data_IF_964052159221
#
_entry.id   IF_964052159221
#
_cell.length_a   1.000
_cell.length_b   1.000
_cell.length_c   1.000
_cell.angle_alpha   90.00
_cell.angle_beta   90.00
_cell.angle_gamma   90.00
#
_symmetry.space_group_name_H-M   'P 1'
#
loop_
_entity.id
_entity.type
_entity.pdbx_description
1 polymer ?
#
# COMPACT_ATOMS: atom_id res chain seq x y z
N UNK A 1 -32.21 59.09 -0.86
CA UNK A 1 -32.88 58.51 -2.00
C UNK A 1 -33.51 59.41 -3.05
N UNK A 2 -34.81 59.27 -2.58
CA UNK A 2 -36.24 59.78 -3.52
C UNK A 2 -35.70 61.26 -3.49
N UNK A 3 -35.82 61.86 -2.26
CA UNK A 3 -36.10 63.16 -2.57
C UNK A 3 -34.90 64.14 -3.06
N UNK A 4 -33.61 62.97 -3.70
CA UNK A 4 -32.40 63.78 -4.08
C UNK A 4 -32.84 63.27 -5.23
N UNK A 5 -33.53 62.87 -6.20
CA UNK A 5 -34.13 62.11 -7.75
C UNK A 5 -32.69 61.31 -7.95
N UNK A 6 -32.29 60.43 -7.07
CA UNK A 6 -31.86 59.02 -7.53
C UNK A 6 -32.40 57.72 -7.75
N UNK A 7 -33.73 57.49 -7.23
CA UNK A 7 -34.66 56.88 -7.46
C UNK A 7 -36.18 57.28 -7.41
N UNK A 8 -36.95 56.82 -8.31
CA UNK A 8 -38.61 56.92 -8.56
C UNK A 8 -38.92 56.32 -8.05
N UNK A 9 -39.86 56.26 -6.88
CA UNK A 9 -41.20 55.71 -6.41
C UNK A 9 -42.62 55.88 -7.55
N UNK A 10 -43.02 54.82 -8.19
CA UNK A 10 -44.40 54.21 -8.43
C UNK A 10 -45.53 53.46 -7.57
N UNK A 11 -46.62 54.07 -6.81
CA UNK A 11 -47.56 53.78 -6.28
C UNK A 11 -48.19 52.43 -7.63
N UNK A 12 -47.85 51.18 -6.58
CA UNK A 12 -48.44 49.65 -7.37
C UNK A 12 -49.72 49.39 -5.89
N UNK A 13 -51.48 50.05 -6.27
CA UNK A 13 -51.79 49.63 -5.62
C UNK A 13 -51.80 50.54 -3.79
N UNK A 14 -51.73 49.16 -2.88
CA UNK A 14 -51.67 50.20 -1.81
C UNK A 14 -49.97 50.36 -1.52
N UNK A 15 -48.94 49.92 -1.85
CA UNK A 15 -47.61 50.01 -2.33
C UNK A 15 -47.05 50.93 -3.17
N UNK A 16 -45.67 51.60 -2.19
CA UNK A 16 -44.84 52.08 -3.58
C UNK A 16 -43.78 51.20 -3.56
N UNK A 17 -43.87 51.18 -4.70
CA UNK A 17 -42.24 50.04 -5.38
C UNK A 17 -41.27 51.13 -5.93
N UNK A 18 -39.97 51.29 -5.34
CA UNK A 18 -38.93 52.73 -5.76
C UNK A 18 -37.88 51.94 -6.52
N UNK A 19 -37.68 52.08 -8.21
CA UNK A 19 -36.63 51.85 -8.55
C UNK A 19 -35.13 52.66 -8.83
N UNK A 20 -34.46 52.69 -9.66
CA UNK A 20 -33.64 53.08 -10.12
C UNK A 20 -34.21 54.06 -11.61
N UNK A 21 -33.38 55.34 -11.50
CA UNK A 21 -33.60 55.65 -12.45
C UNK A 21 -33.09 55.18 -14.03
N UNK A 22 -33.97 54.42 -14.86
CA UNK A 22 -33.38 54.29 -16.39
C UNK A 22 -33.33 55.44 -16.91
N UNK A 23 -32.57 56.36 -16.83
CA UNK A 23 -32.37 57.31 -17.90
C UNK A 23 -31.71 56.47 -19.26
N UNK A 24 -31.78 55.84 -20.18
CA UNK A 24 -31.74 55.61 -21.33
C UNK A 24 -30.61 56.83 -22.27
N UNK A 25 -28.97 56.46 -22.26
CA UNK A 25 -28.51 57.42 -22.96
C UNK A 25 -29.22 57.30 -24.16
N UNK A 26 -29.57 59.40 -24.13
CA UNK A 26 -30.39 59.80 -25.65
C UNK A 26 -29.90 59.40 -26.50
N UNK A 27 -28.78 58.51 -27.10
CA UNK A 27 -28.13 58.48 -28.18
C UNK A 27 -27.65 57.30 -28.54
N UNK A 28 -28.83 56.49 -28.05
CA UNK A 28 -28.48 54.55 -28.16
C UNK A 28 -29.25 54.85 -30.02
N UNK A 29 -28.33 54.72 -30.62
CA UNK A 29 -28.49 54.68 -32.24
C UNK A 29 -28.43 52.85 -32.10
N UNK A 30 -29.75 52.29 -32.70
CA UNK A 30 -29.76 51.06 -33.22
C UNK A 30 -28.49 50.81 -33.92
N UNK A 31 -27.61 51.46 -34.30
CA UNK A 31 -26.22 51.25 -35.40
C UNK A 31 -25.38 50.65 -33.80
N UNK A 32 -25.15 52.13 -32.53
CA UNK A 32 -24.26 51.85 -31.64
C UNK A 32 -24.76 50.20 -31.18
N UNK A 33 -26.11 50.03 -30.71
CA UNK A 33 -26.30 48.74 -30.19
C UNK A 33 -26.16 47.42 -31.16
N UNK A 34 -25.85 46.92 -32.13
CA UNK A 34 -25.23 46.37 -32.90
C UNK A 34 -23.48 46.18 -33.04
N UNK A 35 -23.23 47.21 -32.97
CA UNK A 35 -21.57 47.33 -32.52
C UNK A 35 -21.51 46.74 -31.35
N UNK A 36 -21.93 47.05 -29.84
CA UNK A 36 -21.51 46.73 -29.31
C UNK A 36 -22.04 45.16 -29.14
N UNK A 37 -22.83 44.58 -29.70
CA UNK A 37 -23.12 43.37 -29.79
C UNK A 37 -22.49 42.50 -30.31
N UNK A 38 -21.95 42.97 -31.61
CA UNK A 38 -20.67 42.43 -32.57
C UNK A 38 -19.33 42.18 -31.26
N UNK A 39 -19.08 43.44 -30.75
CA UNK A 39 -17.77 43.87 -29.99
C UNK A 39 -17.95 42.27 -28.66
N UNK A 40 -19.38 42.26 -28.30
CA UNK A 40 -19.69 41.28 -27.03
C UNK A 40 -19.40 39.89 -27.93
N UNK A 41 -19.73 39.46 -28.76
CA UNK A 41 -19.70 38.46 -29.63
C UNK A 41 -18.43 37.98 -29.55
N UNK A 42 -17.32 39.11 -30.32
CA UNK A 42 -16.26 38.61 -30.52
C UNK A 42 -15.37 38.73 -29.01
N UNK A 43 -15.37 39.28 -28.03
CA UNK A 43 -15.04 38.52 -26.59
C UNK A 43 -15.27 38.10 -26.18
N UNK A 44 -16.44 37.33 -26.62
CA UNK A 44 -16.83 35.73 -26.18
C UNK A 44 -16.24 35.02 -26.66
N UNK A 45 -15.56 34.95 -28.09
CA UNK A 45 -15.23 34.22 -29.10
C UNK A 45 -13.47 34.19 -28.23
N UNK A 46 -12.93 35.05 -27.63
CA UNK A 46 -11.59 35.35 -27.97
C UNK A 46 -11.55 35.06 -26.26
N UNK A 47 -12.62 34.79 -25.31
CA UNK A 47 -12.30 34.42 -24.38
C UNK A 47 -12.52 32.66 -23.93
N UNK A 48 -13.44 32.49 -24.74
CA UNK A 48 -13.54 30.86 -25.03
C UNK A 48 -12.12 30.46 -25.61
N UNK A 49 -11.90 30.76 -26.40
CA UNK A 49 -10.44 30.45 -26.88
C UNK A 49 -9.11 30.18 -26.27
N UNK A 50 -9.02 31.40 -25.68
CA UNK A 50 -8.46 31.65 -24.23
C UNK A 50 -8.24 30.81 -23.47
N UNK A 51 -9.82 30.14 -23.17
CA UNK A 51 -9.51 29.18 -21.71
C UNK A 51 -9.38 27.61 -22.36
N UNK A 52 -9.55 27.35 -23.79
CA UNK A 52 -9.00 26.38 -24.42
C UNK A 52 -7.44 26.27 -24.54
N UNK A 53 -6.33 27.16 -24.77
CA UNK A 53 -5.72 27.23 -24.70
C UNK A 53 -5.12 27.13 -23.60
N UNK A 54 -5.58 27.67 -22.49
CA UNK A 54 -5.26 27.62 -21.14
C UNK A 54 -5.44 25.93 -20.83
N UNK A 55 -6.07 25.31 -20.85
CA UNK A 55 -6.51 23.86 -20.67
C UNK A 55 -5.52 23.34 -21.23
N UNK A 56 -4.90 23.24 -22.50
CA UNK A 56 -4.25 22.96 -23.47
C UNK A 56 -2.73 22.80 -22.53
N UNK A 57 -2.55 24.02 -22.30
CA UNK A 57 -0.95 24.00 -21.83
C UNK A 57 -0.77 23.84 -20.29
N UNK A 58 -2.17 23.45 -19.37
CA UNK A 58 -2.15 22.94 -18.18
C UNK A 58 -2.40 21.77 -18.13
N UNK A 59 -2.47 20.80 -19.31
CA UNK A 59 -2.10 19.34 -19.46
C UNK A 59 -0.95 19.17 -20.40
N UNK A 60 -0.50 20.18 -20.90
CA UNK A 60 0.93 20.10 -21.37
C UNK A 60 2.13 20.20 -19.90
N UNK A 61 1.76 21.15 -19.19
CA UNK A 61 2.62 21.45 -17.79
C UNK A 61 2.45 20.11 -17.14
N UNK A 62 1.76 19.57 -16.94
CA UNK A 62 1.20 18.35 -16.10
C UNK A 62 1.84 16.98 -16.71
N UNK A 63 1.88 16.85 -18.21
CA UNK A 63 2.64 15.70 -18.65
C UNK A 63 4.22 16.18 -18.32
N UNK A 64 4.84 17.26 -18.38
CA UNK A 64 6.23 17.47 -18.47
C UNK A 64 6.77 17.42 -16.81
N UNK A 65 5.49 17.80 -16.04
CA UNK A 65 5.89 17.84 -14.38
C UNK A 65 5.91 16.55 -14.20
N UNK A 66 5.16 15.59 -14.34
CA UNK A 66 4.80 14.35 -13.78
C UNK A 66 6.22 13.58 -14.64
N UNK A 67 6.83 13.93 -15.27
CA UNK A 67 8.54 13.25 -15.88
C UNK A 67 9.45 13.79 -14.42
N UNK A 68 10.02 12.90 -14.55
CA UNK A 68 10.98 13.03 -13.37
C UNK A 68 12.10 13.40 -14.16
N UNK A 69 12.88 14.72 -13.48
CA UNK A 69 14.01 15.38 -13.63
C UNK A 69 14.93 13.85 -14.47
N UNK A 70 15.71 14.42 -16.01
CA UNK A 70 16.87 13.46 -16.34
C UNK A 70 17.85 13.37 -15.05
N UNK A 71 18.54 14.62 -14.37
CA UNK A 71 19.59 14.03 -13.23
C UNK A 71 19.26 13.47 -12.23
N UNK A 72 17.75 13.44 -11.46
CA UNK A 72 17.24 12.91 -10.48
C UNK A 72 17.59 11.55 -11.07
N UNK A 73 16.89 11.13 -12.39
CA UNK A 73 16.75 9.81 -12.73
C UNK A 73 17.74 9.74 -12.71
N UNK A 74 18.99 9.91 -13.68
CA UNK A 74 20.10 9.33 -13.39
C UNK A 74 20.90 8.50 -11.79
N UNK A 75 20.73 9.56 -10.79
CA UNK A 75 20.97 9.55 -9.77
C UNK A 75 20.41 7.84 -9.05
N UNK A 76 19.02 7.87 -9.29
CA UNK A 76 17.84 7.05 -8.88
C UNK A 76 18.60 5.60 -9.93
N UNK A 77 18.92 5.49 -11.09
CA UNK A 77 19.93 4.28 -11.77
C UNK A 77 20.86 4.18 -11.23
N UNK A 78 21.71 5.23 -11.45
CA UNK A 78 22.77 4.54 -10.60
C UNK A 78 22.82 4.11 -8.64
N UNK A 79 21.48 4.12 -8.32
CA UNK A 79 21.56 3.86 -7.05
C UNK A 79 20.88 2.72 -7.04
N UNK A 80 20.13 2.05 -7.80
CA UNK A 80 19.23 0.88 -8.27
C UNK A 80 21.12 -0.50 -8.94
N UNK A 81 21.29 0.13 -9.73
CA UNK A 81 22.57 -0.46 -10.26
C UNK A 81 23.80 -0.82 -8.78
N UNK A 82 24.17 -0.12 -7.82
CA UNK A 82 24.79 -0.18 -6.88
C UNK A 82 24.07 -0.89 -5.56
N UNK A 83 22.77 -1.16 -5.81
CA UNK A 83 21.62 -2.10 -4.91
C UNK A 83 21.24 -3.50 -5.37
N UNK A 84 21.44 -3.18 -7.26
CA UNK A 84 21.74 -4.36 -7.66
C UNK A 84 23.06 -4.96 -7.33
N UNK A 85 24.03 -4.62 -7.46
CA UNK A 85 25.68 -4.97 -7.42
C UNK A 85 25.66 -6.04 -6.31
N UNK A 86 25.26 -5.29 -5.02
CA UNK A 86 24.99 -5.60 -3.95
C UNK A 86 24.38 -6.73 -3.61
N UNK A 87 22.96 -6.98 -4.08
CA UNK A 87 22.36 -8.09 -3.88
C UNK A 87 22.94 -9.39 -4.57
N UNK A 88 23.41 -8.95 -5.79
CA UNK A 88 24.30 -9.99 -6.76
C UNK A 88 25.65 -10.51 -5.52
N UNK A 89 26.29 -9.40 -5.04
CA UNK A 89 27.60 -10.07 -4.54
C UNK A 89 26.99 -10.88 -3.36
N UNK A 90 25.93 -10.63 -2.87
CA UNK A 90 25.38 -11.44 -1.57
C UNK A 90 25.12 -12.68 -2.07
N UNK A 91 24.23 -12.85 -3.17
CA UNK A 91 23.80 -14.17 -3.72
C UNK A 91 25.15 -14.89 -4.15
N UNK A 92 25.64 -14.78 -4.81
CA UNK A 92 27.15 -14.98 -5.27
C UNK A 92 28.03 -16.31 -4.70
N UNK A 93 28.36 -16.06 -3.21
CA UNK A 93 28.96 -17.17 -2.70
C UNK A 93 27.63 -18.29 -2.21
N UNK A 94 26.15 -17.84 -2.60
CA UNK A 94 25.12 -19.04 -2.35
C UNK A 94 24.93 -19.79 -3.44
N UNK A 95 25.44 -19.33 -4.79
CA UNK A 95 25.15 -20.02 -5.87
C UNK A 95 26.75 -20.48 -6.35
N UNK A 96 27.68 -19.93 -6.11
CA UNK A 96 29.12 -20.52 -6.16
C UNK A 96 29.21 -22.01 -5.54
N UNK A 97 28.55 -22.22 -4.59
CA UNK A 97 28.45 -23.44 -3.45
C UNK A 97 29.60 -23.08 -2.39
N UNK A 98 30.38 -21.69 -2.58
CA UNK A 98 31.26 -21.93 -1.16
C UNK A 98 30.68 -21.69 0.06
N UNK A 99 29.50 -21.65 0.16
CA UNK A 99 28.61 -21.52 1.38
C UNK A 99 27.91 -22.97 1.11
N UNK A 100 28.36 -24.01 1.49
CA UNK A 100 27.76 -25.96 1.81
C UNK A 100 26.13 -25.14 2.37
N UNK A 101 25.15 -24.29 2.07
CA UNK A 101 23.90 -24.60 1.96
C UNK A 101 23.27 -25.03 0.75
N UNK A 102 22.91 -26.55 1.03
CA UNK A 102 22.17 -26.61 0.26
C UNK A 102 21.15 -26.73 -0.13
N UNK A 103 20.82 -26.18 -1.10
CA UNK A 103 19.36 -25.42 -1.37
C UNK A 103 18.27 -26.49 -1.60
N UNK A 104 17.48 -26.47 0.05
CA UNK A 104 16.77 -27.49 0.24
C UNK A 104 15.62 -26.93 -0.74
N UNK A 105 14.44 -27.69 -1.41
CA UNK A 105 13.61 -27.88 -2.15
C UNK A 105 12.68 -27.31 -0.81
N UNK A 106 11.31 -26.83 -0.75
CA UNK A 106 10.43 -26.47 0.22
C UNK A 106 9.17 -28.37 0.53
N UNK A 107 9.68 -28.42 -0.80
CA UNK A 107 9.29 -30.32 -0.73
C UNK A 107 9.85 -30.89 -0.27
N UNK A 108 11.53 -31.02 0.02
CA UNK A 108 12.70 -31.65 0.56
C UNK A 108 12.27 -31.25 1.97
N UNK A 109 12.20 -29.97 2.11
CA UNK A 109 12.31 -29.62 3.92
C UNK A 109 10.75 -30.08 4.44
N UNK A 110 9.75 -30.14 4.12
CA UNK A 110 8.45 -30.30 4.10
C UNK A 110 8.27 -32.34 4.38
N UNK A 111 8.84 -33.01 3.47
CA UNK A 111 9.10 -34.56 3.78
C UNK A 111 10.42 -34.65 5.17
N UNK A 112 11.00 -34.17 5.16
CA UNK A 112 12.06 -34.35 5.88
C UNK A 112 10.94 -33.79 7.48
N UNK A 113 10.98 -32.75 7.55
CA UNK A 113 9.57 -32.62 8.78
C UNK A 113 8.82 -33.35 9.44
N UNK A 114 8.08 -34.00 7.87
CA UNK A 114 7.07 -35.32 8.03
C UNK A 114 7.83 -36.07 9.14
N UNK A 115 8.70 -36.89 8.53
CA UNK A 115 9.33 -38.15 8.64
C UNK A 115 10.21 -37.93 10.02
N UNK A 116 10.62 -36.68 10.63
CA UNK A 116 10.84 -36.35 11.81
C UNK A 116 9.28 -36.30 12.96
N UNK A 117 8.64 -35.93 12.42
CA UNK A 117 7.62 -35.87 13.48
C UNK A 117 6.86 -37.12 13.57
N UNK A 118 7.22 -37.78 12.77
CA UNK A 118 6.80 -39.39 12.50
C UNK A 118 7.60 -40.16 13.60
N UNK A 119 8.80 -40.15 13.65
CA UNK A 119 10.13 -40.47 14.45
C UNK A 119 9.68 -40.04 16.00
N UNK A 120 9.60 -38.59 15.77
CA UNK A 120 9.57 -38.71 16.94
C UNK A 120 8.20 -38.81 17.62
N UNK A 121 7.06 -39.04 17.67
CA UNK A 121 6.28 -39.60 17.72
C UNK A 121 6.26 -41.20 18.27
N UNK A 122 6.84 -42.19 17.51
CA UNK A 122 7.59 -43.28 17.54
C UNK A 122 8.59 -43.68 19.17
N UNK A 123 9.19 -42.46 18.99
CA UNK A 123 10.00 -42.55 20.09
C UNK A 123 9.39 -41.81 21.40
N UNK A 124 8.88 -41.07 21.69
CA UNK A 124 7.80 -41.01 22.62
C UNK A 124 6.65 -41.77 23.11
N UNK A 125 6.19 -42.57 22.03
CA UNK A 125 5.13 -44.00 22.42
C UNK A 125 6.39 -44.89 22.59
N UNK A 126 7.18 -45.10 22.29
CA UNK A 126 7.90 -46.41 22.64
C UNK A 126 8.43 -46.33 24.06
N UNK A 127 8.95 -45.00 24.55
CA UNK A 127 9.32 -44.91 25.58
C UNK A 127 8.02 -44.70 26.84
N UNK A 128 7.28 -44.33 26.48
CA UNK A 128 6.04 -44.19 27.40
C UNK A 128 5.86 -45.72 27.99
N UNK A 129 5.58 -46.53 26.76
CA UNK A 129 5.11 -48.02 26.89
C UNK A 129 6.04 -48.78 27.54
N UNK A 130 7.32 -48.72 27.03
CA UNK A 130 8.68 -49.17 28.26
C UNK A 130 8.31 -48.41 29.77
N UNK A 131 8.17 -47.37 29.58
CA UNK A 131 8.36 -46.98 31.42
C UNK A 131 7.18 -47.01 32.19
N UNK A 132 5.36 -47.57 31.23
CA UNK A 132 4.63 -48.19 32.29
C UNK A 132 4.14 -49.77 32.49
N UNK A 133 5.40 -50.35 31.51
CA UNK A 133 5.34 -51.69 31.53
C UNK A 133 6.79 -51.90 32.92
N UNK A 134 7.79 -50.93 33.15
CA UNK A 134 8.68 -51.12 33.67
C UNK A 134 8.26 -51.06 35.36
N UNK A 135 7.32 -50.08 35.27
CA UNK A 135 6.65 -49.62 36.20
C UNK A 135 6.24 -50.88 36.64
N UNK A 136 4.66 -51.51 36.63
CA UNK A 136 4.25 -52.60 36.58
C UNK A 136 5.34 -53.63 36.97
N UNK A 137 6.68 -53.70 36.55
CA UNK A 137 7.14 -55.21 37.00
C UNK A 137 7.97 -54.66 38.01
N UNK A 138 8.25 -53.28 38.16
CA UNK A 138 8.66 -52.85 39.52
C UNK A 138 7.79 -53.01 40.42
N UNK A 139 6.63 -52.86 40.92
CA UNK A 139 5.81 -53.06 42.08
C UNK A 139 5.99 -54.05 41.97
N UNK A 140 5.45 -55.33 41.50
CA UNK A 140 5.71 -56.28 42.00
C UNK A 140 6.95 -56.81 42.64
N UNK A 141 7.95 -56.21 42.52
CA UNK A 141 9.41 -56.99 43.27
C UNK A 141 9.57 -57.47 44.47
N UNK A 142 10.03 -58.53 44.92
CA UNK A 142 9.86 -59.21 46.59
C UNK A 142 10.91 -57.96 47.00
N UNK A 143 10.59 -58.08 48.43
CA UNK A 143 11.37 -57.68 49.34
C UNK A 143 12.47 -58.14 49.27
N UNK A 144 13.81 -56.92 49.19
CA UNK A 144 15.54 -57.38 48.48
C UNK A 144 15.72 -57.31 47.69
N UNK A 145 15.13 -57.41 46.76
CA UNK A 145 15.70 -56.93 45.36
C UNK A 145 16.12 -55.36 45.26
N UNK A 146 17.23 -55.06 44.53
CA UNK A 146 18.05 -53.76 44.64
C UNK A 146 17.19 -52.83 43.73
N UNK A 147 17.38 -51.45 43.82
CA UNK A 147 17.18 -50.06 43.68
C UNK A 147 16.58 -50.26 42.38
N UNK A 148 15.24 -50.05 41.42
CA UNK A 148 15.03 -50.25 40.15
C UNK A 148 16.12 -49.28 39.24
N UNK A 149 16.37 -48.54 39.79
CA UNK A 149 17.99 -47.80 38.39
C UNK A 149 18.34 -49.03 37.97
N UNK A 150 19.41 -50.24 39.67
CA UNK A 150 19.98 -50.87 39.32
C UNK A 150 19.67 -52.36 38.50
N UNK A 151 18.29 -52.62 38.62
CA UNK A 151 18.40 -53.65 37.67
C UNK A 151 17.89 -53.22 36.18
N UNK A 152 17.96 -52.16 36.07
CA UNK A 152 17.17 -51.09 34.61
C UNK A 152 18.85 -51.60 34.18
N UNK A 153 19.68 -51.29 34.87
CA UNK A 153 21.39 -51.60 34.13
C UNK A 153 21.53 -52.89 34.12
N UNK A 154 21.01 -53.75 35.17
CA UNK A 154 21.73 -55.14 34.95
C UNK A 154 20.81 -55.92 33.74
N UNK A 155 19.51 -55.16 33.38
CA UNK A 155 18.94 -55.81 32.11
C UNK A 155 19.57 -55.42 30.73
N UNK A 156 20.72 -54.27 30.98
CA UNK A 156 21.10 -54.04 29.86
C UNK A 156 21.10 -53.16 29.34
N UNK A 157 19.45 -52.17 30.15
CA UNK A 157 19.00 -50.88 28.94
C UNK A 157 19.26 -50.13 29.35
N UNK A 158 19.73 -49.47 28.49
CA UNK A 158 20.51 -47.85 28.38
C UNK A 158 19.72 -46.65 27.90
N UNK A 159 19.86 -45.46 28.89
CA UNK A 159 18.75 -44.05 28.86
C UNK A 159 17.71 -44.24 30.05
N UNK A 160 17.42 -42.84 30.39
CA UNK A 160 16.65 -42.59 31.27
C UNK A 160 15.28 -42.71 31.60
N UNK A 161 14.40 -43.35 31.93
CA UNK A 161 12.86 -43.78 32.19
C UNK A 161 12.14 -42.48 31.87
#
# INVERSE_FOLDING_TARGET
MHERKEIEGRVAGKQIVYHALQAGPSDSTPAQLAALDSELTNLRAQVASRKQYEKALREELEALSARVPTDELRETVCRLEREKKEALGRLAPLRDGRVVTKMLSVEEQERVDGEWRVWKGRVVGRKRICREMWERCSEVLPEGIKKSEELWETLGLEGRL
#
